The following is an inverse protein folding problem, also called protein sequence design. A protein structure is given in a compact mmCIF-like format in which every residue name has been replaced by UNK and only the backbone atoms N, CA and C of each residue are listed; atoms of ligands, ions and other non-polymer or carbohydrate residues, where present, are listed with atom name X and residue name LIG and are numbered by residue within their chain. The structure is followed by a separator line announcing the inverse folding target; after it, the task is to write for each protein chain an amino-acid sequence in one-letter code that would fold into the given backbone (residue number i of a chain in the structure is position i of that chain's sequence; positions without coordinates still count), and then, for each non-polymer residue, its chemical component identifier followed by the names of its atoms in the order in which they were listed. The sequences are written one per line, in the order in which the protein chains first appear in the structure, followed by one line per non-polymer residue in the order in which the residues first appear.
data_IF_450959724580
#
_entry.id   IF_450959724580
#
_cell.length_a   1.000
_cell.length_b   1.000
_cell.length_c   1.000
_cell.angle_alpha   90.00
_cell.angle_beta   90.00
_cell.angle_gamma   90.00
#
_symmetry.space_group_name_H-M   'P 1'
#
loop_
_entity.id
_entity.type
_entity.pdbx_description
1 polymer ?
#
# COMPACT_ATOMS: atom_id res chain seq x y z
N UNK A 1 13.65 -23.53 -11.01
CA UNK A 1 13.66 -22.03 -11.40
C UNK A 1 11.87 -21.18 -11.97
N UNK A 2 11.81 -21.05 -10.79
CA UNK A 2 10.26 -20.15 -10.89
C UNK A 2 9.98 -19.44 -12.21
N UNK A 3 9.07 -19.66 -12.89
CA UNK A 3 8.97 -19.07 -14.22
C UNK A 3 8.81 -17.74 -14.38
N UNK A 4 9.78 -17.01 -15.43
CA UNK A 4 9.87 -15.07 -15.30
C UNK A 4 8.34 -14.69 -15.09
N UNK A 5 6.91 -15.24 -15.66
CA UNK A 5 6.19 -14.88 -14.75
C UNK A 5 5.59 -14.53 -13.41
N UNK A 6 6.43 -15.23 -13.08
CA UNK A 6 6.22 -15.53 -11.53
C UNK A 6 6.69 -14.57 -10.97
N UNK A 7 8.24 -14.34 -11.34
CA UNK A 7 9.16 -13.43 -10.72
C UNK A 7 8.05 -12.08 -11.31
N UNK A 8 7.28 -11.69 -12.53
CA UNK A 8 6.97 -10.50 -12.52
C UNK A 8 5.41 -10.41 -11.73
N UNK A 9 5.11 -11.23 -11.45
CA UNK A 9 3.86 -11.29 -10.55
C UNK A 9 3.79 -10.21 -9.54
N UNK A 10 4.77 -9.76 -8.84
CA UNK A 10 4.72 -8.24 -7.74
C UNK A 10 4.18 -7.28 -8.47
N UNK A 11 4.76 -7.22 -10.01
CA UNK A 11 4.94 -6.07 -10.11
C UNK A 11 3.15 -5.52 -11.09
N UNK A 12 2.50 -6.63 -10.83
CA UNK A 12 0.73 -6.70 -11.38
C UNK A 12 0.17 -5.21 -10.17
N UNK A 13 0.26 -5.79 -8.85
CA UNK A 13 -0.16 -4.72 -7.80
C UNK A 13 0.89 -3.16 -8.14
N UNK A 14 1.90 -3.50 -8.53
CA UNK A 14 1.99 -1.81 -8.51
C UNK A 14 1.73 -1.69 -9.72
N UNK A 15 1.50 -2.20 -10.99
CA UNK A 15 1.39 -1.23 -12.08
C UNK A 15 -0.17 -0.60 -12.27
N UNK A 16 -1.16 -2.02 -11.91
CA UNK A 16 -2.60 -1.46 -11.82
C UNK A 16 -2.49 -0.69 -10.45
N UNK A 17 -2.48 -0.13 -9.37
CA UNK A 17 -2.54 0.83 -8.57
C UNK A 17 -1.98 1.96 -9.40
N UNK A 18 -1.15 1.97 -9.99
CA UNK A 18 -0.68 3.10 -10.64
C UNK A 18 -1.47 3.87 -11.90
N UNK A 19 -1.82 2.65 -12.91
CA UNK A 19 -2.77 3.02 -13.62
C UNK A 19 -4.13 3.62 -13.46
N UNK A 20 -4.80 2.97 -12.29
CA UNK A 20 -5.78 3.04 -11.37
C UNK A 20 -5.52 5.07 -10.59
N UNK A 21 -4.50 5.33 -10.04
CA UNK A 21 -4.01 6.14 -9.64
C UNK A 21 -3.98 7.38 -10.89
N UNK A 22 -3.69 7.26 -11.91
CA UNK A 22 -2.83 8.03 -13.52
C UNK A 22 -4.70 8.34 -13.91
N UNK A 23 -5.43 7.38 -13.89
CA UNK A 23 -6.64 7.89 -14.35
C UNK A 23 -7.48 8.84 -13.59
N UNK A 24 -7.82 8.50 -12.44
CA UNK A 24 -8.19 9.55 -11.28
C UNK A 24 -7.82 10.92 -11.63
N UNK A 25 -6.31 11.07 -10.95
CA UNK A 25 -5.80 12.45 -11.49
C UNK A 25 -5.97 13.01 -12.58
N UNK A 26 -6.09 12.54 -13.47
CA UNK A 26 -6.43 13.20 -15.40
C UNK A 26 -7.86 13.24 -15.26
N UNK A 27 -8.86 12.44 -14.95
CA UNK A 27 -9.99 12.33 -15.07
C UNK A 27 -11.05 13.06 -13.98
N UNK A 28 -9.95 13.60 -12.87
CA UNK A 28 -10.76 14.46 -11.56
C UNK A 28 -11.33 15.40 -11.93
N UNK A 29 -12.90 15.54 -11.71
CA UNK A 29 -13.97 16.84 -12.30
C UNK A 29 -13.31 17.96 -11.46
N UNK A 30 -12.65 17.47 -10.12
CA UNK A 30 -11.87 18.49 -8.89
C UNK A 30 -10.85 19.56 -9.26
N UNK A 31 -10.26 18.90 -10.23
CA UNK A 31 -8.91 18.96 -10.24
C UNK A 31 -8.14 19.23 -8.58
N UNK A 32 -8.47 17.99 -8.27
CA UNK A 32 -7.71 16.91 -6.97
C UNK A 32 -6.32 17.84 -7.01
N UNK A 33 -5.38 17.12 -7.86
CA UNK A 33 -3.99 17.80 -8.14
C UNK A 33 -3.70 19.37 -7.99
N UNK A 34 -4.41 19.94 -8.51
CA UNK A 34 -4.44 21.19 -8.27
C UNK A 34 -4.24 22.01 -6.46
N UNK A 35 -5.69 21.46 -6.34
CA UNK A 35 -6.72 21.80 -5.35
C UNK A 35 -5.76 21.18 -4.17
N UNK A 36 -5.17 20.11 -4.25
CA UNK A 36 -5.08 19.32 -2.19
C UNK A 36 -3.92 18.73 -3.21
N UNK A 37 -2.62 18.91 -3.51
CA UNK A 37 -1.50 17.79 -3.71
C UNK A 37 -0.79 16.57 -3.15
N UNK A 38 -0.96 17.70 -1.64
CA UNK A 38 -0.35 16.92 -0.67
C UNK A 38 -1.13 15.93 -0.24
N UNK A 39 -2.60 15.73 0.34
CA UNK A 39 -3.00 14.55 0.32
C UNK A 39 -3.04 13.44 -0.50
N UNK A 40 -2.83 13.94 -1.88
CA UNK A 40 -2.80 12.70 -2.99
C UNK A 40 -1.54 11.90 -3.21
N UNK A 41 -0.35 13.01 -3.09
CA UNK A 41 1.46 12.17 -2.79
C UNK A 41 1.23 11.47 -1.52
N UNK A 42 0.62 11.68 -0.11
CA UNK A 42 0.45 11.06 1.12
C UNK A 42 0.09 9.86 0.71
N UNK A 43 -1.48 9.63 0.18
CA UNK A 43 -1.64 8.77 -0.31
C UNK A 43 -1.77 7.79 -1.04
N UNK A 44 -1.32 7.91 -2.33
CA UNK A 44 0.09 6.88 -3.45
C UNK A 44 1.03 6.89 -2.93
N UNK A 45 1.73 7.66 -1.84
CA UNK A 45 2.94 7.05 -1.00
C UNK A 45 2.57 5.67 -0.23
N UNK A 46 1.55 6.02 0.49
CA UNK A 46 1.26 5.37 1.30
C UNK A 46 0.65 3.67 1.00
N UNK A 47 -0.15 3.84 -0.19
CA UNK A 47 -0.09 2.49 -1.03
C UNK A 47 0.75 1.90 -1.26
N UNK A 48 1.43 2.63 -2.32
CA UNK A 48 2.52 2.05 -2.47
C UNK A 48 3.81 1.53 -1.42
N UNK A 49 4.14 2.18 -0.90
CA UNK A 49 4.61 1.65 0.61
C UNK A 49 4.24 0.18 1.24
N UNK A 50 2.43 0.14 1.17
CA UNK A 50 2.09 -0.93 1.62
C UNK A 50 2.29 -2.08 1.25
N UNK A 51 2.16 -2.16 -0.50
CA UNK A 51 2.40 -3.15 -1.41
C UNK A 51 4.05 -3.84 -1.65
N UNK A 52 4.82 -2.67 -1.76
CA UNK A 52 6.17 -2.70 -1.40
C UNK A 52 6.64 -3.77 0.19
N UNK A 53 5.89 -3.31 1.41
CA UNK A 53 6.26 -4.06 2.37
C UNK A 53 6.02 -5.62 1.80
N UNK A 54 4.88 -5.84 1.48
CA UNK A 54 4.27 -6.78 1.38
C UNK A 54 4.97 -7.44 0.73
N UNK A 55 5.63 -6.85 -1.19
CA UNK A 55 6.38 -7.58 -1.67
C UNK A 55 7.78 -7.90 -1.31
N UNK A 56 8.59 -6.94 -0.08
CA UNK A 56 9.93 -7.24 0.48
C UNK A 56 9.64 -8.63 1.29
N UNK A 57 8.73 -8.75 2.12
CA UNK A 57 8.19 -10.16 3.42
C UNK A 57 7.76 -10.82 2.17
N UNK A 58 7.13 -11.00 1.24
CA UNK A 58 7.36 -12.42 0.20
C UNK A 58 8.04 -12.87 -0.03
N UNK A 59 8.86 -11.98 -0.58
CA UNK A 59 10.85 -12.24 -0.99
C UNK A 59 11.43 -13.19 0.21
N UNK A 60 11.37 -12.57 1.66
CA UNK A 60 11.82 -12.91 2.53
C UNK A 60 11.41 -14.03 2.84
N UNK A 61 10.60 -14.06 3.19
CA UNK A 61 9.58 -15.36 3.69
C UNK A 61 9.68 -17.19 2.55
N UNK A 62 9.72 -16.57 1.42
CA UNK A 62 9.76 -17.67 0.37
C UNK A 62 8.34 -17.93 -0.14
N UNK A 63 7.34 -16.78 0.42
CA UNK A 63 6.21 -17.58 0.14
C UNK A 63 5.24 -16.81 -1.18
N UNK A 64 4.18 -16.90 -1.88
CA UNK A 64 3.94 -16.06 -2.72
C UNK A 64 3.04 -14.83 -2.78
N UNK A 65 3.08 -13.82 -3.45
CA UNK A 65 2.55 -12.37 -3.49
C UNK A 65 1.36 -12.88 -4.10
N UNK A 66 0.24 -12.37 -3.26
CA UNK A 66 -0.81 -12.10 -4.02
C UNK A 66 -0.31 -11.06 -4.87
N UNK A 67 -1.36 -11.25 -6.33
CA UNK A 67 -1.55 -10.53 -7.40
C UNK A 67 -2.44 -9.20 -7.16
N UNK A 68 -3.49 -9.49 -6.30
CA UNK A 68 -4.67 -8.30 -6.09
C UNK A 68 -4.68 -8.31 -4.88
N UNK A 69 -5.10 -6.88 -4.43
CA UNK A 69 -4.37 -6.29 -3.19
C UNK A 69 -6.33 -6.29 -2.59
N UNK A 70 -6.54 -7.11 -1.19
CA UNK A 70 -7.96 -6.54 -0.80
C UNK A 70 -8.20 -5.61 -1.18
N UNK A 71 -7.31 -4.02 -0.85
CA UNK A 71 -7.74 -2.52 -0.79
C UNK A 71 -8.18 -2.26 -2.43
N UNK A 72 -7.69 -2.85 -3.07
CA UNK A 72 -8.04 -2.72 -4.48
C UNK A 72 -9.36 -2.53 -5.07
N UNK A 73 -10.13 -3.08 -4.55
CA UNK A 73 -12.00 -2.93 -5.31
C UNK A 73 -12.36 -1.46 -4.39
N UNK A 74 -11.56 -0.90 -3.25
CA UNK A 74 -12.54 -0.34 -2.56
C UNK A 74 -12.01 0.66 -3.29
N UNK A 75 -10.59 0.45 -3.32
CA UNK A 75 -9.79 2.11 -4.32
C UNK A 75 -11.10 2.56 -5.24
N UNK A 76 -11.06 1.82 -6.36
CA UNK A 76 -11.98 2.03 -7.37
C UNK A 76 -13.18 2.39 -6.90
N UNK A 77 -13.82 1.87 -5.92
CA UNK A 77 -14.98 2.10 -5.74
C UNK A 77 -15.43 3.50 -5.04
N UNK A 78 -14.08 4.24 -4.41
CA UNK A 78 -13.90 5.01 -3.92
C UNK A 78 -13.08 6.55 -5.31
N UNK A 79 -13.02 6.13 -6.00
CA UNK A 79 -12.52 6.77 -7.43
C UNK A 79 -13.57 6.68 -8.01
N UNK A 80 -14.78 5.85 -8.32
CA UNK A 80 -15.97 5.98 -9.03
C UNK A 80 -16.93 7.39 -8.30
N UNK A 81 -16.48 6.78 -7.08
CA UNK A 81 -17.79 7.44 -6.24
C UNK A 81 -17.51 9.77 -6.48
N UNK A 82 -15.74 9.67 -6.22
CA UNK A 82 -15.42 10.44 -6.46
C UNK A 82 -15.76 11.36 -7.45
N UNK A 83 -15.94 10.28 -8.84
CA UNK A 83 -16.18 11.05 -10.33
C UNK A 83 -17.46 11.73 -10.50
N UNK A 84 -18.58 10.89 -9.64
CA UNK A 84 -19.90 11.01 -9.55
C UNK A 84 -20.48 11.89 -8.75
N UNK A 85 -19.83 12.25 -7.83
CA UNK A 85 -20.30 13.28 -7.02
C UNK A 85 -18.90 14.47 -6.46
N UNK A 86 -18.16 15.61 -7.29
CA UNK A 86 -17.52 16.35 -7.49
C UNK A 86 -17.23 16.60 -5.95
N UNK A 87 -18.39 16.96 -5.36
CA UNK A 87 -17.99 18.09 -4.23
C UNK A 87 -18.17 17.09 -2.93
N UNK A 88 -17.88 15.76 -3.22
CA UNK A 88 -17.51 15.02 -2.09
C UNK A 88 -15.97 14.52 -2.22
N UNK A 89 -15.16 14.63 -3.48
CA UNK A 89 -14.15 14.05 -3.97
C UNK A 89 -13.35 14.25 -3.18
N UNK A 90 -12.94 15.51 -2.53
CA UNK A 90 -12.03 15.46 -1.42
C UNK A 90 -12.51 14.65 -0.09
N UNK A 91 -13.38 14.65 0.33
CA UNK A 91 -13.65 14.25 1.69
C UNK A 91 -13.29 12.06 0.85
N UNK A 92 -13.64 12.05 0.33
CA UNK A 92 -13.50 10.50 0.27
C UNK A 92 -12.02 10.51 -0.35
N UNK A 93 -10.75 11.54 -0.71
CA UNK A 93 -9.41 11.14 -0.55
C UNK A 93 -8.92 11.04 0.66
N UNK A 94 -9.42 11.81 1.32
CA UNK A 94 -9.00 12.02 2.93
C UNK A 94 -9.39 10.68 3.55
N UNK A 95 -10.65 10.23 3.95
CA UNK A 95 -11.16 9.09 4.27
C UNK A 95 -10.33 8.10 3.97
N UNK A 96 -10.16 7.65 2.31
CA UNK A 96 -9.23 6.68 1.80
C UNK A 96 -7.60 6.93 2.51
N UNK A 97 -6.92 8.25 2.53
CA UNK A 97 -5.81 7.97 2.96
C UNK A 97 -6.07 7.67 5.00
N UNK A 98 -6.67 8.20 5.42
CA UNK A 98 -6.64 8.11 6.95
C UNK A 98 -7.04 6.26 6.44
N UNK A 99 -7.77 6.12 6.04
CA UNK A 99 -8.55 4.64 6.16
C UNK A 99 -7.56 3.57 5.61
N UNK A 100 -6.32 3.98 4.68
CA UNK A 100 -5.20 3.17 3.72
C UNK A 100 -3.71 3.19 4.82
N UNK A 101 -3.80 4.69 5.96
CA UNK A 101 -2.90 4.76 6.31
C UNK A 101 -2.88 3.68 8.03
N UNK A 102 -3.86 3.42 8.29
CA UNK A 102 -4.35 2.19 9.57
C UNK A 102 -4.50 1.34 8.95
N UNK A 103 -4.39 0.58 7.76
CA UNK A 103 -4.47 -0.24 7.31
C UNK A 103 -2.48 -0.79 6.94
N UNK A 104 -1.98 0.15 6.78
CA UNK A 104 -0.87 0.10 6.65
C UNK A 104 -0.15 -0.53 7.88
N UNK A 105 -0.26 0.68 8.73
CA UNK A 105 0.14 0.82 10.36
C UNK A 105 0.08 -0.80 10.93
N UNK A 106 -1.22 -1.43 10.40
CA UNK A 106 -2.01 -2.61 11.35
C UNK A 106 -0.97 -3.78 10.74
N UNK A 107 -1.21 -3.46 9.01
CA UNK A 107 -0.59 -4.77 8.70
C UNK A 107 1.46 -4.31 8.87
N UNK A 108 2.09 -3.29 8.94
CA UNK A 108 3.17 -3.18 9.84
C UNK A 108 3.22 -4.03 11.23
N UNK A 109 2.46 -3.06 11.95
CA UNK A 109 2.70 -3.72 13.56
C UNK A 109 2.27 -5.31 13.48
N UNK A 110 1.43 -6.11 12.66
CA UNK A 110 1.11 -7.82 13.00
C UNK A 110 2.19 -8.79 11.91
N UNK A 111 3.03 -8.06 11.30
CA UNK A 111 4.11 -8.48 10.46
C UNK A 111 5.51 -8.62 11.44
N UNK A 112 5.83 -7.08 12.02
CA UNK A 112 6.85 -7.13 13.15
C UNK A 112 6.63 -7.88 14.01
N UNK A 113 5.39 -8.23 14.67
CA UNK A 113 5.29 -9.27 15.91
C UNK A 113 5.09 -10.61 15.54
N UNK A 114 4.91 -10.89 14.23
CA UNK A 114 4.77 -12.50 13.29
C UNK A 114 6.10 -12.57 13.50
N UNK A 115 7.77 -11.52 12.74
CA UNK A 115 8.53 -12.05 12.55
C UNK A 115 8.94 -11.89 14.19
N UNK A 116 9.20 -11.12 15.44
CA UNK A 116 9.79 -11.25 16.30
C UNK A 116 9.31 -12.72 17.09
N UNK A 117 8.04 -12.88 16.84
CA UNK A 117 7.89 -14.68 17.57
C UNK A 117 8.60 -15.42 16.77
N UNK A 118 8.63 -15.61 15.55
CA UNK A 118 9.22 -16.59 14.40
C UNK A 118 10.86 -16.82 15.23
N UNK A 119 11.59 -15.59 15.08
CA UNK A 119 12.76 -15.26 15.30
C UNK A 119 12.99 -15.32 17.32
N UNK A 120 12.42 -15.76 17.90
CA UNK A 120 11.90 -15.74 19.06
C UNK A 120 12.79 -14.40 19.84
N UNK A 121 12.59 -13.28 19.27
CA UNK A 121 13.22 -11.74 19.82
C UNK A 121 12.48 -10.79 20.39
N UNK A 122 12.45 -10.09 20.66
CA UNK A 122 11.89 -9.14 21.33
C UNK A 122 12.21 -7.48 20.54
N UNK A 123 11.16 -6.95 19.66
CA UNK A 123 11.55 -6.42 18.80
C UNK A 123 12.33 -4.90 19.56
N UNK A 124 13.13 -4.54 19.10
CA UNK A 124 14.39 -3.02 19.76
C UNK A 124 14.96 -3.40 20.77
N UNK A 125 14.82 -4.26 20.96
CA UNK A 125 16.05 -5.40 21.96
C UNK A 125 17.07 -5.39 21.64
N UNK A 126 18.25 -4.65 21.78
CA UNK A 126 19.48 -4.83 21.72
C UNK A 126 20.43 -5.37 22.64
N UNK A 127 21.06 -6.10 22.19
CA UNK A 127 21.61 -7.17 23.19
C UNK A 127 23.31 -6.81 22.95
N UNK A 128 24.38 -6.20 23.82
CA UNK A 128 25.34 -5.62 23.48
C UNK A 128 26.13 -6.99 23.05
N UNK A 129 27.07 -6.74 21.82
CA UNK A 129 27.84 -7.30 21.39
C UNK A 129 28.80 -8.37 22.05
N UNK A 130 28.95 -9.49 22.21
CA UNK A 130 29.83 -10.17 23.18
C UNK A 130 31.23 -9.93 22.26
N UNK A 131 32.01 -9.40 23.09
CA UNK A 131 33.13 -8.70 22.52
C UNK A 131 34.13 -10.13 22.49
N UNK A 132 34.59 -10.74 21.06
CA UNK A 132 36.03 -11.27 21.20
C UNK A 132 37.23 -11.67 22.24
#
# INVERSE_FOLDING_TARGET
MRPPLEALRPLLPFVTFLVIFMVWVHKSPSNIMEREPRGLFLLSGTIFSNISCRLIVAQMSSTRCEAVHWMTPIFVTGILAGMTFPSMELFILYALCVGTTLCHWHYGTMVVQQLCRKFNRVCFSVTPAKVP
#
